data_IF_746881365076
#
_entry.id   IF_746881365076
#
_cell.length_a   1.000
_cell.length_b   1.000
_cell.length_c   1.000
_cell.angle_alpha   90.00
_cell.angle_beta   90.00
_cell.angle_gamma   90.00
#
_symmetry.space_group_name_H-M   'P 1'
#
loop_
_entity.id
_entity.type
_entity.pdbx_description
1 polymer ?
#
# COMPACT_ATOMS: atom_id res chain seq x y z
N UNK A 1 -7.49 -15.42 14.40
CA UNK A 1 -7.13 -14.80 12.84
C UNK A 1 -6.72 -13.54 12.42
N UNK A 2 -6.54 -12.47 13.29
CA UNK A 2 -5.76 -11.54 13.29
C UNK A 2 -4.02 -11.27 12.91
N UNK A 3 -3.80 -12.52 13.72
CA UNK A 3 -2.30 -12.43 13.47
C UNK A 3 -1.92 -13.04 11.88
N UNK A 4 -2.58 -13.93 10.98
CA UNK A 4 -2.71 -13.97 9.86
C UNK A 4 -3.41 -13.31 8.78
N UNK A 5 -3.76 -11.84 9.27
CA UNK A 5 -4.08 -10.91 8.68
C UNK A 5 -3.33 -10.11 8.05
N UNK A 6 -2.72 -9.69 9.45
CA UNK A 6 -1.47 -9.28 9.68
C UNK A 6 -0.19 -9.78 8.63
N UNK A 7 0.01 -11.07 9.22
CA UNK A 7 0.92 -11.47 8.61
C UNK A 7 0.99 -11.71 6.99
N UNK A 8 -0.13 -11.76 6.35
CA UNK A 8 -0.40 -11.85 4.89
C UNK A 8 -0.09 -10.30 4.07
N UNK A 9 -0.82 -9.40 5.10
CA UNK A 9 -0.61 -7.98 4.49
C UNK A 9 0.14 -7.14 4.32
N UNK A 10 1.29 -7.51 5.31
CA UNK A 10 2.88 -6.98 5.89
C UNK A 10 3.61 -6.79 4.52
N UNK A 11 3.85 -7.67 4.08
CA UNK A 11 5.03 -7.89 2.81
C UNK A 11 4.67 -7.05 1.40
N UNK A 12 3.13 -6.63 1.45
CA UNK A 12 2.46 -5.58 0.50
C UNK A 12 2.63 -4.55 1.10
N UNK A 13 2.28 -4.21 2.11
CA UNK A 13 2.95 -2.76 2.63
C UNK A 13 4.23 -1.86 2.89
N UNK A 14 5.16 -3.47 3.14
CA UNK A 14 6.52 -3.21 2.74
C UNK A 14 6.90 -2.82 1.75
N UNK A 15 6.72 -3.33 0.45
CA UNK A 15 6.94 -3.08 -0.67
C UNK A 15 6.71 -1.47 -1.11
N UNK A 16 5.43 -1.23 -0.78
CA UNK A 16 4.92 -0.06 -0.87
C UNK A 16 5.40 1.19 -0.30
N UNK A 17 6.27 1.13 0.89
CA UNK A 17 6.86 1.53 1.79
C UNK A 17 8.65 1.99 1.22
N UNK A 18 9.22 0.62 0.73
CA UNK A 18 10.31 0.79 -0.45
C UNK A 18 10.20 1.76 -1.28
N UNK A 19 9.22 1.95 -2.00
CA UNK A 19 8.96 2.36 -3.32
C UNK A 19 8.95 3.94 -2.81
N UNK A 20 8.26 4.09 -1.46
CA UNK A 20 8.26 5.48 -0.97
C UNK A 20 9.74 6.11 -0.62
N UNK A 21 10.42 5.16 -0.09
CA UNK A 21 11.75 5.33 0.68
C UNK A 21 12.78 5.73 -0.75
N UNK A 22 12.47 5.49 -1.82
CA UNK A 22 13.35 5.76 -3.37
C UNK A 22 12.69 7.31 -3.85
N UNK A 23 11.33 6.99 -3.56
CA UNK A 23 10.98 8.65 -3.94
C UNK A 23 11.69 9.40 -3.36
N UNK A 24 12.18 9.18 -2.27
CA UNK A 24 12.81 10.53 -1.07
C UNK A 24 13.86 10.90 -1.84
N UNK A 25 14.83 9.58 -2.59
CA UNK A 25 15.80 9.48 -2.63
C UNK A 25 15.85 10.25 -4.23
N UNK A 26 15.04 10.84 -5.05
CA UNK A 26 15.09 11.31 -5.91
C UNK A 26 14.42 10.41 -7.11
N UNK A 27 14.45 9.51 -6.95
CA UNK A 27 13.83 8.10 -7.67
C UNK A 27 12.24 8.47 -8.07
N UNK A 28 12.04 8.38 -9.31
CA UNK A 28 10.63 8.38 -10.48
C UNK A 28 9.69 7.02 -9.94
N UNK A 29 8.81 6.77 -9.24
CA UNK A 29 8.34 5.82 -8.88
C UNK A 29 6.66 5.26 -9.04
N UNK A 30 6.29 6.42 -10.03
CA UNK A 30 4.32 6.66 -9.99
C UNK A 30 4.30 5.17 -10.91
N UNK A 31 4.73 5.00 -11.75
CA UNK A 31 4.63 3.54 -12.35
C UNK A 31 4.62 2.01 -11.60
N UNK A 32 5.84 2.18 -10.79
CA UNK A 32 6.12 1.27 -10.17
C UNK A 32 5.31 0.95 -8.85
N UNK A 33 4.30 2.23 -8.54
CA UNK A 33 3.63 2.44 -7.14
C UNK A 33 2.17 1.97 -7.88
N UNK A 34 1.71 2.52 -9.23
CA UNK A 34 0.59 1.47 -9.37
C UNK A 34 0.41 0.05 -9.62
N UNK A 35 1.75 0.01 -10.61
CA UNK A 35 1.94 -2.17 -10.91
C UNK A 35 1.89 -2.42 -9.64
N UNK A 36 2.66 -2.10 -8.53
CA UNK A 36 2.85 -2.89 -7.23
C UNK A 36 1.34 -3.08 -6.39
N UNK A 37 0.54 -2.11 -6.52
CA UNK A 37 -1.02 -1.79 -5.58
C UNK A 37 -1.92 -2.94 -6.59
N UNK A 38 -1.53 -2.32 -8.05
CA UNK A 38 -2.66 -3.82 -8.69
C UNK A 38 -2.08 -5.16 -8.68
N UNK A 39 -0.86 -5.72 -8.82
CA UNK A 39 -0.61 -6.91 -8.39
C UNK A 39 -1.03 -7.32 -6.38
N UNK A 40 -0.82 -6.42 -5.75
CA UNK A 40 -1.13 -6.88 -4.37
C UNK A 40 -2.95 -6.62 -4.78
N UNK A 41 -3.36 -5.54 -5.36
CA UNK A 41 -5.12 -6.07 -5.21
C UNK A 41 -5.47 -7.11 -6.05
N UNK A 42 -5.03 -7.56 -6.65
CA UNK A 42 -5.11 -9.03 -7.35
C UNK A 42 -5.03 -10.13 -6.52
N UNK A 43 -3.48 -10.25 -5.83
CA UNK A 43 -3.01 -11.28 -5.01
C UNK A 43 -3.89 -11.66 -3.91
N UNK A 44 -4.60 -10.16 -3.20
CA UNK A 44 -5.14 -10.49 -1.75
C UNK A 44 -6.50 -10.92 -2.83
N UNK A 45 -7.00 -10.62 -3.44
CA UNK A 45 -8.75 -10.59 -4.26
C UNK A 45 -8.70 -12.06 -4.52
N UNK A 46 -7.67 -12.88 -4.76
CA UNK A 46 -7.68 -13.87 -4.91
C UNK A 46 -7.59 -15.36 -3.88
N UNK A 47 -7.45 -14.51 -2.49
CA UNK A 47 -7.82 -15.03 -1.27
C UNK A 47 -9.03 -15.60 -0.97
N UNK A 48 -9.17 -16.62 0.07
CA UNK A 48 -10.62 -16.75 0.25
C UNK A 48 -11.13 -15.99 1.85
N UNK A 49 -10.54 -14.88 1.99
CA UNK A 49 -10.63 -14.46 3.38
C UNK A 49 -9.96 -12.81 2.66
N UNK A 50 -10.46 -12.30 1.21
CA UNK A 50 -10.43 -10.83 0.16
C UNK A 50 -10.48 -9.79 1.05
N UNK A 51 -11.68 -9.90 1.50
CA UNK A 51 -12.73 -8.69 1.71
C UNK A 51 -11.84 -8.16 3.32
N UNK A 52 -11.24 -8.82 3.85
CA UNK A 52 -10.36 -8.78 5.49
C UNK A 52 -9.32 -8.43 4.56
N UNK A 53 -8.46 -8.86 4.16
CA UNK A 53 -7.46 -8.48 3.49
C UNK A 53 -6.70 -7.26 2.82
N UNK A 54 -8.01 -7.11 1.98
CA UNK A 54 -8.22 -5.72 1.69
C UNK A 54 -8.57 -4.65 2.30
N UNK A 55 -9.41 -4.66 3.20
CA UNK A 55 -9.60 -3.58 3.91
C UNK A 55 -8.38 -3.30 5.48
N UNK A 56 -7.59 -4.55 5.54
CA UNK A 56 -6.58 -4.64 5.85
C UNK A 56 -5.53 -3.65 5.76
N UNK A 57 -5.25 -3.99 4.17
CA UNK A 57 -4.24 -3.18 3.41
C UNK A 57 -4.95 -1.70 3.14
N UNK A 58 -5.94 -1.42 3.45
CA UNK A 58 -6.10 -0.01 3.39
C UNK A 58 -5.97 0.58 4.89
N UNK A 59 -6.12 0.00 5.79
CA UNK A 59 -5.92 0.65 7.38
C UNK A 59 -4.72 0.56 7.43
N UNK A 60 -3.66 -0.45 6.43
CA UNK A 60 -2.39 -0.37 7.08
C UNK A 60 -1.33 0.66 6.11
N UNK A 61 -2.13 0.86 4.76
CA UNK A 61 -1.56 2.30 4.57
C UNK A 61 -1.60 3.65 4.98
N UNK A 62 -2.98 3.96 5.39
CA UNK A 62 -3.52 4.92 6.06
C UNK A 62 -2.77 5.00 7.35
N UNK A 63 -2.25 3.85 8.30
CA UNK A 63 -1.85 3.79 9.31
C UNK A 63 -0.27 4.81 9.15
N UNK A 64 0.37 4.02 7.93
CA UNK A 64 1.81 4.46 7.21
C UNK A 64 2.14 5.74 7.02
N UNK A 65 0.77 6.82 6.21
CA UNK A 65 0.89 7.99 6.28
C UNK A 65 0.41 8.54 7.25
N UNK A 66 -0.24 8.18 8.72
CA UNK A 66 -1.05 9.14 9.92
C UNK A 66 0.68 8.62 10.64
N UNK A 67 1.54 7.75 10.65
CA UNK A 67 2.90 7.71 11.52
C UNK A 67 4.36 8.29 10.55
N UNK A 68 4.05 8.58 9.58
CA UNK A 68 5.06 9.08 8.60
C UNK A 68 5.45 10.63 9.56
N UNK A 69 6.88 11.13 10.01
CA UNK A 69 7.33 12.25 9.98
C UNK A 69 7.05 13.47 8.43
N UNK A 70 5.87 14.73 9.10
CA UNK A 70 5.29 15.49 8.54
C UNK A 70 6.61 16.26 7.59
N UNK A 71 7.66 16.02 7.75
CA UNK A 71 9.07 16.79 6.97
C UNK A 71 9.04 15.37 5.73
N UNK A 72 8.83 14.33 5.19
CA UNK A 72 8.71 13.41 4.64
C UNK A 72 7.37 13.46 3.30
N UNK A 73 7.75 14.51 2.86
CA UNK A 73 6.51 15.06 1.93
C UNK A 73 6.41 13.99 0.49
N UNK A 74 7.40 13.08 0.17
CA UNK A 74 7.90 12.38 -1.13
C UNK A 74 7.34 11.41 -1.22
N UNK A 75 7.53 10.80 0.28
CA UNK A 75 7.34 9.66 1.15
C UNK A 75 5.40 9.62 1.13
N UNK A 76 5.12 10.72 2.20
CA UNK A 76 3.59 10.44 2.10
C UNK A 76 3.02 11.06 0.70
N UNK A 77 2.96 11.69 -0.33
CA UNK A 77 2.88 11.27 -1.48
C UNK A 77 2.69 10.12 -1.93
N UNK A 78 3.94 9.33 -2.18
CA UNK A 78 3.63 8.11 -2.32
C UNK A 78 2.96 7.28 -1.58
N UNK A 79 2.87 7.08 -0.33
CA UNK A 79 1.95 5.97 0.28
C UNK A 79 0.32 6.67 0.27
N UNK A 80 -0.54 8.11 -0.23
CA UNK A 80 -1.43 8.38 -0.60
C UNK A 80 -1.61 7.83 -2.02
N UNK A 81 -0.92 8.15 -3.10
CA UNK A 81 -1.59 7.86 -4.61
C UNK A 81 -1.54 6.33 -4.30
N UNK A 82 -0.57 5.37 -3.37
CA UNK A 82 -0.92 3.93 -3.36
C UNK A 82 -2.21 3.68 -2.83
N UNK A 83 -2.58 4.30 -2.05
CA UNK A 83 -3.88 4.26 -1.09
C UNK A 83 -5.23 4.71 -2.00
N UNK A 84 -4.70 5.71 -3.05
CA UNK A 84 -5.73 6.08 -3.79
C UNK A 84 -5.87 5.30 -4.83
N UNK A 85 -4.85 4.70 -5.27
CA UNK A 85 -5.26 3.60 -6.34
C UNK A 85 -5.60 2.10 -6.01
N UNK A 86 -5.36 2.18 -4.82
CA UNK A 86 -6.31 1.06 -4.19
C UNK A 86 -7.74 0.73 -4.38
N UNK A 87 -8.03 1.75 -3.46
CA UNK A 87 -9.34 2.01 -3.72
C UNK A 87 -10.11 2.63 -4.67
N UNK A 88 -9.34 3.16 -6.17
CA UNK A 88 -9.91 3.04 -7.21
C UNK A 88 -10.07 1.49 -7.52
N UNK A 89 -9.12 0.85 -7.13
CA UNK A 89 -8.88 -1.01 -8.19
C UNK A 89 -10.03 -1.09 -7.12
N UNK A 90 -10.71 -1.14 -6.00
CA UNK A 90 -11.82 -2.00 -5.24
C UNK A 90 -13.17 -1.81 -5.66
N UNK A 91 -13.08 0.03 -6.71
CA UNK A 91 -14.89 -0.07 -7.10
C UNK A 91 -14.88 -0.07 -8.54
N UNK A 92 -13.93 -0.80 -9.27
CA UNK A 92 -13.99 -1.03 -10.50
C UNK A 92 -14.46 -2.49 -10.51
#
# INVERSE_FOLDING_TARGET
MKATVVGLVTPHLLRVVDLAIKAEKGMNVDWHVRDTVAKTMAELSDQFNAQALVASYFEGLDSAIAQAARAREDYIRVLRAAAAAARGLARD
#
